data_IF_750457264006
#
_entry.id   IF_750457264006
#
_cell.length_a   1.000
_cell.length_b   1.000
_cell.length_c   1.000
_cell.angle_alpha   90.00
_cell.angle_beta   90.00
_cell.angle_gamma   90.00
#
_symmetry.space_group_name_H-M   'P 1'
#
loop_
_entity.id
_entity.type
_entity.pdbx_description
1 polymer ?
#
# COMPACT_ATOMS: atom_id res chain seq x y z
N UNK A 1 25.76 16.48 26.97
CA UNK A 1 25.06 15.19 27.33
C UNK A 1 26.31 14.26 26.41
N UNK A 2 27.06 13.67 26.91
CA UNK A 2 28.11 13.08 26.37
C UNK A 2 27.81 11.45 25.17
N UNK A 3 26.54 11.19 25.49
CA UNK A 3 25.82 10.46 24.71
C UNK A 3 25.30 10.83 23.08
N UNK A 4 24.74 12.29 22.98
CA UNK A 4 24.24 12.48 22.13
C UNK A 4 24.97 12.89 20.98
N UNK A 5 26.38 13.29 21.42
CA UNK A 5 27.36 13.79 20.46
C UNK A 5 28.19 12.71 19.60
N UNK A 6 27.83 11.48 20.20
CA UNK A 6 28.14 10.38 19.13
C UNK A 6 27.48 9.75 18.08
N UNK A 7 26.24 9.75 18.99
CA UNK A 7 25.11 8.97 17.95
C UNK A 7 24.25 10.09 16.96
N UNK A 8 25.42 10.59 15.39
CA UNK A 8 25.02 11.55 14.85
C UNK A 8 23.21 10.88 14.15
N UNK A 9 22.15 11.70 14.01
CA UNK A 9 21.05 11.40 13.59
C UNK A 9 20.46 10.44 14.02
N UNK A 10 20.73 10.09 14.63
CA UNK A 10 20.36 8.82 15.86
C UNK A 10 19.50 9.08 17.38
N UNK A 11 19.56 8.25 17.65
CA UNK A 11 18.95 8.22 19.37
C UNK A 11 19.54 7.22 20.12
N UNK A 12 20.64 7.89 21.19
CA UNK A 12 21.43 7.77 21.85
C UNK A 12 21.02 6.52 24.01
N UNK A 13 21.23 6.03 24.10
CA UNK A 13 20.59 5.37 25.31
C UNK A 13 22.17 4.79 25.65
N UNK A 14 21.85 4.82 27.06
CA UNK A 14 22.99 4.04 27.92
C UNK A 14 22.71 3.09 28.72
N UNK A 15 23.55 1.75 28.57
CA UNK A 15 23.21 0.68 29.36
C UNK A 15 24.65 0.30 29.90
N UNK A 16 24.37 -0.78 31.04
CA UNK A 16 25.42 -1.12 31.88
C UNK A 16 26.72 -1.53 30.90
N UNK A 17 26.83 -1.77 29.92
CA UNK A 17 28.11 -1.81 28.82
C UNK A 17 28.69 -0.23 28.21
N UNK A 18 27.70 1.04 28.15
CA UNK A 18 28.26 1.86 27.86
C UNK A 18 26.96 2.59 27.48
N UNK A 19 27.30 2.69 25.54
CA UNK A 19 26.24 3.67 25.51
C UNK A 19 25.38 2.75 24.32
N UNK A 20 24.22 2.82 23.58
CA UNK A 20 24.06 2.21 22.30
C UNK A 20 23.32 3.60 22.04
N UNK A 21 23.67 3.26 20.27
CA UNK A 21 23.18 4.05 19.32
C UNK A 21 21.67 3.25 18.37
N UNK A 22 20.63 3.61 18.21
CA UNK A 22 19.54 3.08 17.17
C UNK A 22 19.05 4.08 16.43
N UNK A 23 18.73 3.68 15.25
CA UNK A 23 18.11 4.67 14.19
C UNK A 23 17.12 4.37 14.01
N UNK A 24 16.30 5.83 12.86
CA UNK A 24 14.95 5.72 12.98
C UNK A 24 14.98 4.83 11.86
N UNK A 25 13.45 3.94 11.57
CA UNK A 25 13.52 3.64 10.17
C UNK A 25 13.48 4.16 8.90
N UNK A 26 13.85 3.14 7.98
CA UNK A 26 14.49 4.41 6.49
C UNK A 26 15.92 4.34 6.95
N UNK A 27 16.66 4.12 8.05
CA UNK A 27 18.13 4.64 8.34
C UNK A 27 18.33 3.07 8.39
N UNK A 28 20.05 3.20 8.52
CA UNK A 28 21.37 2.20 9.37
C UNK A 28 22.23 2.52 9.68
N UNK A 29 23.00 2.09 10.90
CA UNK A 29 24.02 2.60 11.88
C UNK A 29 25.44 2.49 10.76
N UNK A 30 25.97 3.37 10.42
CA UNK A 30 27.62 2.95 9.96
C UNK A 30 28.45 3.08 10.61
N UNK A 31 29.89 2.60 10.56
CA UNK A 31 31.07 2.43 11.15
C UNK A 31 31.40 3.81 11.98
N UNK A 32 31.08 5.42 11.16
CA UNK A 32 31.15 6.60 12.23
C UNK A 32 30.01 6.69 13.09
N UNK A 33 29.23 5.94 13.44
CA UNK A 33 28.13 5.98 14.40
C UNK A 33 27.09 7.11 14.02
N UNK A 34 26.77 6.92 12.43
CA UNK A 34 25.93 8.53 12.14
C UNK A 34 24.65 7.43 11.70
N UNK A 35 23.45 7.34 11.64
CA UNK A 35 22.24 6.89 10.45
C UNK A 35 22.33 7.54 9.70
N UNK A 36 22.28 6.95 8.63
CA UNK A 36 22.35 7.07 7.11
C UNK A 36 21.43 6.20 6.35
N UNK A 37 20.89 7.08 5.49
CA UNK A 37 19.46 6.75 4.43
C UNK A 37 20.01 5.05 3.92
N UNK A 38 18.76 4.46 4.25
CA UNK A 38 18.44 2.93 3.14
C UNK A 38 19.72 3.24 1.68
N UNK A 39 19.75 2.25 1.72
CA UNK A 39 20.28 2.08 -0.03
C UNK A 39 19.02 2.08 -0.46
N UNK A 40 19.06 2.37 -2.24
CA UNK A 40 17.28 2.39 -3.11
C UNK A 40 17.27 0.90 -3.17
N UNK A 41 16.02 0.56 -2.57
CA UNK A 41 15.21 -1.11 -2.49
C UNK A 41 15.06 -1.42 -1.23
N UNK A 42 15.93 -1.03 -0.13
CA UNK A 42 15.65 -0.83 1.32
C UNK A 42 15.21 -0.12 2.03
N UNK A 43 14.37 -0.71 2.90
CA UNK A 43 13.51 0.19 3.86
C UNK A 43 13.47 -0.55 5.53
N UNK A 44 12.77 0.26 6.10
CA UNK A 44 12.47 0.19 7.64
C UNK A 44 13.87 -0.26 8.35
N UNK A 45 13.60 -0.43 9.43
CA UNK A 45 14.60 -0.41 11.00
C UNK A 45 15.86 -1.15 10.32
N UNK A 46 16.86 -0.39 10.25
CA UNK A 46 18.78 -1.03 10.06
C UNK A 46 18.44 -1.34 8.36
N UNK A 47 17.76 -0.70 7.78
CA UNK A 47 17.38 -1.35 6.45
C UNK A 47 17.50 -2.71 5.71
N UNK A 48 16.24 -3.21 7.07
CA UNK A 48 16.74 -4.96 6.87
C UNK A 48 15.30 -5.52 6.06
N UNK A 49 14.34 -4.55 5.57
CA UNK A 49 13.30 -5.05 4.48
C UNK A 49 13.75 -4.31 3.37
N UNK A 50 13.42 -5.56 2.27
CA UNK A 50 13.92 -5.42 0.68
C UNK A 50 12.19 -5.15 0.35
N UNK A 51 12.49 -3.71 -0.35
CA UNK A 51 11.68 -2.85 -1.12
C UNK A 51 11.24 -3.21 -2.45
N UNK A 52 10.29 -4.15 -2.52
CA UNK A 52 10.07 -4.71 -4.17
C UNK A 52 8.59 -4.68 -4.48
N UNK A 53 8.67 -3.67 -4.37
CA UNK A 53 7.26 -2.77 -4.49
C UNK A 53 6.79 -2.86 -6.66
N UNK A 54 6.15 -4.22 -7.19
CA UNK A 54 5.83 -3.92 -8.93
C UNK A 54 5.33 -2.41 -9.71
N UNK A 55 4.15 -2.98 -8.78
CA UNK A 55 3.16 -1.58 -9.28
C UNK A 55 2.74 -0.70 -8.35
N UNK A 56 3.87 -0.22 -7.23
CA UNK A 56 3.35 0.55 -6.09
C UNK A 56 4.60 1.66 -5.40
N UNK A 57 4.57 2.41 -4.37
CA UNK A 57 5.84 3.05 -3.87
C UNK A 57 6.52 2.23 -2.87
N UNK A 58 7.42 2.07 -2.58
CA UNK A 58 8.05 1.82 -1.50
C UNK A 58 8.32 2.62 -0.16
N UNK A 59 7.78 2.30 0.97
CA UNK A 59 7.78 3.06 2.34
C UNK A 59 8.78 2.97 2.65
N UNK A 60 9.90 3.76 2.49
CA UNK A 60 11.41 4.07 3.35
C UNK A 60 11.10 3.76 4.86
N UNK A 61 10.38 4.05 5.05
CA UNK A 61 9.71 4.07 7.05
C UNK A 61 9.03 2.85 7.43
N UNK A 62 9.09 1.74 6.06
CA UNK A 62 8.33 1.15 7.01
C UNK A 62 8.76 0.30 8.21
N UNK A 63 7.94 -0.28 8.89
CA UNK A 63 7.73 -0.56 10.29
C UNK A 63 8.22 -2.50 9.73
N UNK A 64 7.29 -2.66 9.09
CA UNK A 64 7.05 -4.25 8.52
C UNK A 64 6.76 -4.78 7.45
N UNK A 65 7.08 -6.00 7.26
CA UNK A 65 6.38 -6.45 5.42
C UNK A 65 5.19 -5.70 4.85
N UNK A 66 4.39 -5.46 6.17
CA UNK A 66 3.13 -5.90 5.80
C UNK A 66 2.94 -4.40 4.81
N UNK A 67 4.01 -3.12 5.54
CA UNK A 67 3.50 -1.35 5.24
C UNK A 67 4.33 -0.98 4.54
N UNK A 68 5.26 -2.08 4.14
CA UNK A 68 6.86 -1.87 2.91
C UNK A 68 6.27 -0.97 1.52
N UNK A 69 5.02 -1.57 1.43
CA UNK A 69 4.56 -1.13 0.11
C UNK A 69 3.12 -0.22 0.17
N UNK A 70 3.48 0.26 -0.74
CA UNK A 70 1.61 0.97 -0.91
C UNK A 70 1.35 0.66 -2.69
N UNK A 71 0.23 0.05 -2.64
CA UNK A 71 -0.33 -0.14 -3.84
C UNK A 71 -0.52 0.86 -4.83
N UNK A 72 -0.23 0.95 -6.08
CA UNK A 72 -1.11 1.72 -7.29
C UNK A 72 -2.35 1.63 -7.31
N UNK A 73 -3.65 2.07 -7.77
CA UNK A 73 -4.73 1.70 -7.85
C UNK A 73 -4.96 1.03 -8.89
N UNK A 74 -6.14 -0.03 -8.51
CA UNK A 74 -5.87 -1.59 -9.33
C UNK A 74 -4.95 -2.39 -9.22
N UNK A 75 -4.11 -2.30 -7.70
CA UNK A 75 -2.98 -3.24 -7.42
C UNK A 75 -3.30 -3.98 -6.04
N UNK A 76 -2.91 -5.08 -5.60
CA UNK A 76 -2.80 -5.53 -4.14
C UNK A 76 -1.49 -6.34 -3.87
N UNK A 77 -1.41 -7.15 -3.10
CA UNK A 77 -0.66 -7.92 -2.72
C UNK A 77 0.62 -7.32 -1.81
N UNK A 78 1.22 -8.12 -1.17
CA UNK A 78 2.52 -7.38 -0.31
C UNK A 78 3.91 -6.61 -1.73
N UNK A 79 3.49 -7.03 -2.56
CA UNK A 79 4.45 -6.48 -3.19
C UNK A 79 3.64 -5.61 -4.51
N UNK A 80 2.34 -5.79 -4.47
CA UNK A 80 1.75 -5.15 -5.03
C UNK A 80 1.63 -5.31 -6.86
N UNK A 81 1.52 -6.85 -7.04
CA UNK A 81 2.04 -7.37 -7.92
C UNK A 81 0.44 -8.46 -8.52
N UNK A 82 0.06 -8.16 -7.73
CA UNK A 82 -1.44 -8.62 -8.20
C UNK A 82 -2.40 -7.83 -8.33
N UNK A 83 -2.89 -7.96 -9.86
CA UNK A 83 -4.00 -7.10 -10.27
C UNK A 83 -5.41 -7.15 -9.48
N UNK A 84 -5.97 -6.33 -9.30
CA UNK A 84 -7.62 -5.90 -8.31
C UNK A 84 -8.39 -6.57 -9.68
N UNK A 85 -9.70 -7.76 -9.41
CA UNK A 85 -10.38 -7.98 -10.05
C UNK A 85 -11.78 -7.51 -9.78
N UNK A 86 -11.91 -6.24 -10.22
CA UNK A 86 -13.01 -5.63 -8.83
C UNK A 86 -14.20 -6.09 -9.83
N UNK A 87 -14.25 -7.03 -10.82
CA UNK A 87 -15.58 -7.62 -10.89
C UNK A 87 -15.52 -8.93 -10.16
N UNK A 88 -14.81 -9.41 -9.27
CA UNK A 88 -15.13 -10.95 -8.47
C UNK A 88 -16.32 -10.78 -7.64
N UNK A 89 -17.06 -11.80 -7.31
CA UNK A 89 -18.02 -12.05 -7.10
C UNK A 89 -17.97 -11.63 -5.18
N UNK A 90 -17.00 -12.10 -4.32
CA UNK A 90 -16.61 -11.48 -3.34
C UNK A 90 -16.38 -9.93 -3.39
N UNK A 91 -15.76 -8.94 -3.97
CA UNK A 91 -15.04 -7.92 -4.62
C UNK A 91 -16.27 -6.94 -4.75
N UNK A 92 -17.17 -7.15 -5.63
CA UNK A 92 -18.29 -6.52 -6.21
C UNK A 92 -19.96 -6.56 -5.15
N UNK A 93 -20.72 -5.90 -5.33
CA UNK A 93 -22.03 -6.18 -4.78
C UNK A 93 -23.07 -5.88 -6.10
N UNK A 94 -22.48 -6.14 -7.34
CA UNK A 94 -23.45 -6.45 -8.73
C UNK A 94 -24.24 -7.62 -7.85
N UNK A 95 -25.47 -7.38 -8.46
CA UNK A 95 -26.44 -8.49 -8.26
C UNK A 95 -26.74 -9.50 -9.49
N UNK A 96 -25.21 -9.68 -10.43
CA UNK A 96 -24.97 -10.28 -11.90
C UNK A 96 -25.90 -11.59 -11.99
N UNK A 97 -26.48 -12.24 -10.81
CA UNK A 97 -27.57 -13.03 -10.89
C UNK A 97 -29.12 -13.55 -10.50
N UNK A 98 -29.18 -12.23 -10.33
CA UNK A 98 -30.61 -11.08 -10.49
C UNK A 98 -31.41 -10.71 -11.58
N UNK A 99 -30.32 -10.05 -12.27
CA UNK A 99 -31.49 -9.13 -13.46
C UNK A 99 -30.60 -8.87 -14.58
N UNK A 100 -30.79 -8.76 -15.57
CA UNK A 100 -30.21 -8.59 -16.55
C UNK A 100 -28.83 -7.06 -16.22
N UNK A 101 -27.57 -7.56 -15.63
CA UNK A 101 -27.12 -6.71 -15.33
C UNK A 101 -25.68 -7.15 -15.52
N UNK A 102 -24.80 -6.47 -15.68
CA UNK A 102 -22.85 -7.49 -15.83
C UNK A 102 -22.30 -6.26 -15.24
N UNK A 103 -21.04 -6.76 -14.68
CA UNK A 103 -19.77 -5.71 -13.27
C UNK A 103 -19.02 -5.45 -14.91
N UNK A 104 -18.56 -4.24 -15.11
CA UNK A 104 -17.42 -3.40 -16.08
C UNK A 104 -16.27 -3.00 -14.83
N UNK A 105 -15.17 -3.50 -15.08
CA UNK A 105 -14.64 -2.40 -14.18
C UNK A 105 -14.29 -1.14 -15.16
N UNK A 106 -14.39 -0.12 -14.37
CA UNK A 106 -14.33 1.13 -14.95
C UNK A 106 -12.70 1.48 -15.20
N UNK A 107 -12.41 2.12 -16.60
CA UNK A 107 -11.04 2.66 -17.25
C UNK A 107 -11.20 3.87 -16.24
N UNK A 108 -10.11 3.28 -14.88
CA UNK A 108 -9.38 4.01 -14.20
C UNK A 108 -10.06 5.63 -14.03
N UNK A 109 -10.63 6.03 -12.84
CA UNK A 109 -10.18 7.17 -11.82
C UNK A 109 -11.22 7.89 -12.24
N UNK A 110 -12.70 8.08 -12.82
CA UNK A 110 -13.50 8.91 -12.99
C UNK A 110 -14.62 9.02 -12.42
N UNK A 111 -14.65 8.42 -11.24
CA UNK A 111 -16.43 8.77 -10.25
C UNK A 111 -15.83 8.53 -8.73
N UNK A 112 -14.60 9.26 -7.99
CA UNK A 112 -14.80 9.47 -6.96
C UNK A 112 -15.90 9.78 -6.25
N UNK A 113 -16.90 9.31 -6.10
CA UNK A 113 -18.37 9.48 -5.47
C UNK A 113 -18.86 8.56 -4.52
N UNK A 114 -17.71 7.87 -3.91
CA UNK A 114 -17.93 6.79 -2.58
C UNK A 114 -16.83 5.57 -2.98
N UNK A 115 -15.96 6.04 -1.81
CA UNK A 115 -14.75 4.99 -1.33
C UNK A 115 -14.89 3.51 -2.25
N UNK A 116 -13.85 2.99 -2.91
CA UNK A 116 -13.27 1.97 -3.43
C UNK A 116 -13.50 1.03 -4.87
N UNK A 117 -14.75 0.99 -5.45
CA UNK A 117 -15.57 0.17 -6.07
C UNK A 117 -14.76 0.68 -7.67
N UNK A 118 -13.43 -0.07 -8.11
CA UNK A 118 -13.15 0.38 -9.74
C UNK A 118 -13.90 -0.55 -10.60
N UNK A 119 -15.16 -0.53 -10.37
CA UNK A 119 -16.13 -1.25 -11.01
C UNK A 119 -17.37 -0.73 -11.03
N UNK A 120 -18.21 -0.89 -12.20
CA UNK A 120 -19.61 -0.41 -12.32
C UNK A 120 -20.39 -1.62 -12.44
N UNK A 121 -21.55 -1.46 -12.40
CA UNK A 121 -22.96 -2.46 -12.00
C UNK A 121 -23.87 -1.92 -13.42
N UNK A 122 -23.41 -2.07 -15.10
CA UNK A 122 -24.31 -1.65 -15.91
C UNK A 122 -25.55 -2.81 -16.17
N UNK A 123 -26.54 -2.34 -16.87
CA UNK A 123 -27.30 -3.38 -17.71
C UNK A 123 -26.54 -4.19 -19.33
N UNK A 124 -27.06 -5.48 -19.36
CA UNK A 124 -26.69 -6.34 -20.54
C UNK A 124 -26.90 -5.32 -21.81
N UNK A 125 -26.80 -5.69 -22.64
CA UNK A 125 -27.13 -4.89 -23.90
C UNK A 125 -28.53 -5.23 -24.04
N UNK A 126 -29.69 -4.50 -24.18
CA UNK A 126 -30.20 -4.58 -24.97
C UNK A 126 -31.52 -4.55 -23.72
N UNK A 127 -30.94 -3.94 -22.38
CA UNK A 127 -31.64 -3.83 -21.49
C UNK A 127 -31.63 -2.54 -21.20
N UNK A 128 -32.66 -1.56 -20.22
CA UNK A 128 -32.28 -0.59 -19.64
C UNK A 128 -32.83 -0.26 -18.32
N UNK A 129 -32.24 0.89 -17.56
CA UNK A 129 -32.60 0.53 -15.80
C UNK A 129 -33.33 1.66 -15.58
N UNK A 130 -34.60 0.73 -15.02
CA UNK A 130 -35.89 1.05 -14.63
C UNK A 130 -35.56 2.46 -13.53
N UNK A 131 -35.96 3.61 -13.74
CA UNK A 131 -36.15 4.40 -12.54
C UNK A 131 -35.75 4.52 -11.31
N UNK A 132 -34.55 4.87 -11.12
CA UNK A 132 -34.47 5.25 -9.30
C UNK A 132 -34.19 3.30 -9.42
N UNK A 133 -34.00 2.03 -9.86
CA UNK A 133 -34.26 0.73 -9.38
C UNK A 133 -32.89 0.36 -9.91
N UNK A 134 -32.08 -0.52 -9.21
CA UNK A 134 -31.05 -1.98 -9.44
C UNK A 134 -31.56 -2.59 -10.64
N UNK A 135 -32.59 -2.79 -11.20
CA UNK A 135 -33.35 -3.47 -11.99
C UNK A 135 -33.16 -3.41 -13.41
N UNK A 136 -32.86 -4.26 -14.35
CA UNK A 136 -32.81 -3.95 -16.17
C UNK A 136 -33.53 -4.74 -16.35
N UNK A 137 -34.30 -3.95 -17.63
CA UNK A 137 -35.78 -4.86 -18.25
C UNK A 137 -35.20 -3.96 -19.61
#
# INVERSE_FOLDING_TARGET
SFCVDYCQNGNCSYNDKGYTCSCPPGTSLNYALNCAACANGLAGPNCSLVCNCEFGECNINATSEANKCTCSAGYTGSQCDQYINYCDPVSNSCNVNATNRVCKIAPTNTDVSSTRAGYSCICQSGYQSVANSDVCQ
#
